data_IF_472293800832
#
_entry.id   IF_472293800832
#
_cell.length_a   1.000
_cell.length_b   1.000
_cell.length_c   1.000
_cell.angle_alpha   90.00
_cell.angle_beta   90.00
_cell.angle_gamma   90.00
#
_symmetry.space_group_name_H-M   'P 1'
#
loop_
_entity.id
_entity.type
_entity.pdbx_description
1 polymer ?
#
# COMPACT_ATOMS: atom_id res chain seq x y z
N UNK A 1 17.51 -61.55 -13.17
CA UNK A 1 16.14 -60.76 -13.27
C UNK A 1 15.51 -59.56 -12.58
N UNK A 2 15.45 -60.57 -11.07
CA UNK A 2 14.53 -59.59 -10.21
C UNK A 2 14.74 -58.44 -9.51
N UNK A 3 16.75 -58.53 -9.56
CA UNK A 3 17.44 -57.38 -9.07
C UNK A 3 17.65 -56.17 -9.79
N UNK A 4 17.75 -56.33 -11.12
CA UNK A 4 17.91 -55.63 -12.29
C UNK A 4 16.31 -54.64 -12.20
N UNK A 5 15.08 -55.66 -12.47
CA UNK A 5 14.21 -54.93 -12.40
C UNK A 5 13.52 -54.29 -11.21
N UNK A 6 14.31 -54.16 -9.84
CA UNK A 6 14.51 -53.56 -8.41
C UNK A 6 14.65 -51.96 -9.16
N UNK A 7 16.40 -52.28 -9.06
CA UNK A 7 17.03 -51.09 -9.24
C UNK A 7 16.60 -50.07 -10.30
N UNK A 8 15.55 -50.74 -11.59
CA UNK A 8 15.58 -50.09 -12.03
C UNK A 8 13.76 -48.68 -11.16
N UNK A 9 12.98 -49.78 -10.99
CA UNK A 9 12.10 -49.08 -10.51
C UNK A 9 12.66 -48.06 -8.93
N UNK A 10 13.58 -48.10 -8.65
CA UNK A 10 14.13 -47.10 -8.08
C UNK A 10 14.15 -45.72 -8.41
N UNK A 11 15.01 -46.26 -9.89
CA UNK A 11 15.81 -44.92 -10.77
C UNK A 11 14.07 -44.54 -11.34
N UNK A 12 13.33 -44.89 -11.58
CA UNK A 12 12.15 -44.33 -12.07
C UNK A 12 11.55 -43.24 -11.22
N UNK A 13 11.47 -44.16 -10.33
CA UNK A 13 10.42 -43.58 -8.84
C UNK A 13 11.36 -42.33 -8.43
N UNK A 14 12.60 -42.20 -8.11
CA UNK A 14 14.02 -40.64 -8.07
C UNK A 14 13.15 -39.94 -8.97
N UNK A 15 13.29 -40.19 -10.56
CA UNK A 15 13.12 -39.43 -12.02
C UNK A 15 11.65 -38.42 -11.92
N UNK A 16 10.77 -39.59 -11.41
CA UNK A 16 8.99 -38.98 -10.70
C UNK A 16 8.73 -38.37 -9.82
N UNK A 17 9.68 -38.64 -8.88
CA UNK A 17 10.01 -37.49 -7.98
C UNK A 17 10.74 -36.27 -7.92
N UNK A 18 11.60 -36.12 -8.73
CA UNK A 18 12.25 -34.74 -9.07
C UNK A 18 11.56 -34.10 -10.07
N UNK A 19 10.68 -34.39 -11.42
CA UNK A 19 9.97 -34.25 -11.96
C UNK A 19 8.75 -33.51 -11.23
N UNK A 20 8.03 -34.50 -10.41
CA UNK A 20 7.25 -33.42 -10.01
C UNK A 20 7.35 -32.38 -8.61
N UNK A 21 8.53 -32.95 -7.99
CA UNK A 21 8.99 -31.36 -7.82
C UNK A 21 9.62 -30.01 -8.41
N UNK A 22 10.29 -30.40 -9.19
CA UNK A 22 10.20 -29.38 -10.41
C UNK A 22 8.79 -28.91 -10.76
N UNK A 23 7.58 -29.84 -11.20
CA UNK A 23 6.12 -29.13 -11.17
C UNK A 23 5.92 -28.39 -10.49
N UNK A 24 6.29 -29.05 -8.95
CA UNK A 24 5.64 -28.26 -8.16
C UNK A 24 6.09 -27.16 -7.50
N UNK A 25 7.67 -26.57 -7.74
CA UNK A 25 8.60 -25.84 -7.76
C UNK A 25 7.94 -24.67 -9.35
N UNK A 26 7.78 -25.01 -10.70
CA UNK A 26 7.04 -24.49 -11.45
C UNK A 26 5.48 -24.10 -10.97
N UNK A 27 5.09 -24.93 -10.22
CA UNK A 27 3.95 -24.20 -9.85
C UNK A 27 3.77 -23.31 -9.13
N UNK A 28 4.46 -23.69 -7.78
CA UNK A 28 4.46 -22.33 -6.81
C UNK A 28 5.69 -21.55 -7.24
N UNK A 29 6.33 -21.38 -8.68
CA UNK A 29 6.71 -20.17 -8.75
C UNK A 29 5.78 -19.18 -9.63
N UNK A 30 4.67 -19.93 -10.18
CA UNK A 30 3.08 -19.69 -10.76
C UNK A 30 2.05 -19.06 -9.96
N UNK A 31 2.31 -19.35 -8.86
CA UNK A 31 1.68 -19.01 -7.76
C UNK A 31 2.03 -17.37 -7.36
N UNK A 32 3.32 -16.71 -7.47
CA UNK A 32 3.20 -15.53 -7.77
C UNK A 32 3.14 -14.48 -9.17
N UNK A 33 2.31 -15.23 -9.92
CA UNK A 33 1.59 -14.48 -11.05
C UNK A 33 -0.13 -15.47 -11.15
N UNK A 34 -0.51 -15.18 -10.14
CA UNK A 34 -1.89 -15.35 -9.34
C UNK A 34 -3.05 -15.72 -11.31
N UNK A 35 -3.24 -16.97 -10.72
CA UNK A 35 -4.50 -17.64 -11.73
C UNK A 35 -6.17 -17.22 -11.02
N UNK A 36 -5.79 -16.41 -9.51
CA UNK A 36 -6.94 -15.94 -9.33
C UNK A 36 -6.49 -14.32 -9.28
N UNK A 37 -7.62 -13.44 -9.87
CA UNK A 37 -7.42 -11.97 -9.66
C UNK A 37 -7.22 -11.52 -8.17
N UNK A 38 -6.44 -11.20 -7.76
CA UNK A 38 -6.87 -10.40 -5.79
C UNK A 38 -8.24 -10.10 -5.29
N UNK A 39 -8.45 -10.68 -3.99
CA UNK A 39 -9.83 -10.46 -3.60
C UNK A 39 -9.79 -8.79 -3.75
N UNK A 40 -11.25 -9.09 -3.82
CA UNK A 40 -11.95 -7.62 -4.01
C UNK A 40 -12.25 -6.98 -2.83
N UNK A 41 -11.24 -5.58 -2.68
CA UNK A 41 -11.70 -5.10 -0.95
C UNK A 41 -13.15 -4.79 -0.36
N UNK A 42 -13.21 -5.41 1.04
CA UNK A 42 -14.50 -5.33 1.47
C UNK A 42 -15.04 -3.82 1.81
N UNK A 43 -13.76 -2.57 1.98
CA UNK A 43 -14.05 -1.61 2.43
C UNK A 43 -13.48 -1.00 1.32
N UNK A 44 -13.97 0.54 0.74
CA UNK A 44 -13.61 1.35 0.15
C UNK A 44 -11.50 1.76 -0.12
N UNK A 45 -11.32 1.74 1.71
CA UNK A 45 -9.88 1.96 1.75
C UNK A 45 -9.18 0.63 2.19
N UNK A 46 -8.49 0.29 1.67
CA UNK A 46 -7.10 -0.68 1.42
C UNK A 46 -6.30 -0.61 2.51
N UNK A 47 -7.03 -1.55 3.80
CA UNK A 47 -6.15 -1.88 4.89
C UNK A 47 -5.11 -2.73 4.95
N UNK A 48 -4.61 -3.24 4.07
CA UNK A 48 -3.41 -4.11 3.70
C UNK A 48 -3.04 -3.94 2.18
N UNK A 49 -2.11 -2.73 1.91
CA UNK A 49 -2.08 -2.83 1.01
C UNK A 49 -0.92 -3.88 -0.07
N UNK A 50 -0.30 -3.75 0.53
CA UNK A 50 0.42 -5.41 0.70
C UNK A 50 -0.45 -6.61 -0.11
N UNK A 51 -1.16 -6.97 0.14
CA UNK A 51 -2.63 -7.47 -0.32
C UNK A 51 -2.84 -7.17 -2.03
N UNK A 52 -1.94 -6.46 -2.53
CA UNK A 52 -2.68 -5.78 -3.76
C UNK A 52 -1.22 -5.38 -4.52
N UNK A 53 -0.45 -6.80 -4.71
CA UNK A 53 0.67 -6.68 -5.37
C UNK A 53 1.06 -5.83 -7.09
N UNK A 54 -0.72 -5.73 -7.52
CA UNK A 54 -0.71 -5.41 -9.26
C UNK A 54 -0.32 -3.78 -9.12
N UNK A 55 -0.57 -3.15 -7.91
CA UNK A 55 -0.41 -1.76 -7.45
C UNK A 55 1.28 -1.16 -8.08
N UNK A 56 2.07 -2.12 -7.35
CA UNK A 56 3.59 -2.11 -7.90
C UNK A 56 3.67 -2.75 -9.44
N UNK A 57 3.38 -3.18 -9.90
CA UNK A 57 3.51 -3.65 -11.26
C UNK A 57 3.09 -2.73 -12.42
N UNK A 58 2.37 -1.87 -12.18
CA UNK A 58 1.61 -0.94 -12.95
C UNK A 58 2.57 -0.03 -13.15
N UNK A 59 2.57 0.55 -14.63
CA UNK A 59 3.22 1.62 -14.97
C UNK A 59 2.55 2.43 -14.55
N UNK A 60 3.38 3.94 -14.15
CA UNK A 60 2.98 5.02 -13.17
C UNK A 60 2.48 6.04 -14.32
N UNK A 61 1.58 6.76 -14.00
CA UNK A 61 0.92 8.22 -15.24
C UNK A 61 0.64 9.31 -14.30
N UNK A 62 1.33 10.42 -14.86
CA UNK A 62 1.11 11.58 -14.26
C UNK A 62 -0.21 12.55 -14.51
N UNK A 63 -0.30 13.15 -13.31
CA UNK A 63 -1.65 13.51 -12.85
C UNK A 63 -1.01 15.07 -12.33
N UNK A 64 -2.28 15.89 -12.87
CA UNK A 64 -2.32 16.98 -12.30
C UNK A 64 -3.26 16.86 -10.62
N UNK A 65 -1.91 17.99 -9.68
CA UNK A 65 -3.69 18.24 -8.34
C UNK A 65 -3.97 19.59 -9.06
N UNK A 66 -5.55 19.60 -9.03
CA UNK A 66 -6.21 20.26 -9.35
C UNK A 66 -6.36 21.83 -8.14
N UNK A 67 -6.26 22.47 -9.16
CA UNK A 67 -5.90 24.02 -8.19
C UNK A 67 -4.71 24.20 -8.28
N UNK A 68 -3.14 23.55 -8.48
CA UNK A 68 -1.85 23.57 -8.47
C UNK A 68 -1.36 23.71 -9.36
N UNK A 69 -0.04 23.78 -9.64
CA UNK A 69 0.91 23.93 -10.51
C UNK A 69 1.74 22.16 -10.42
N UNK A 70 1.37 21.51 -9.63
CA UNK A 70 2.02 20.26 -9.33
C UNK A 70 1.50 18.78 -9.94
N UNK A 71 2.44 18.15 -10.34
CA UNK A 71 1.68 16.62 -11.13
C UNK A 71 3.01 15.85 -10.08
N UNK A 72 1.88 14.52 -9.96
CA UNK A 72 2.52 13.83 -9.49
C UNK A 72 2.07 12.31 -10.32
N UNK A 73 3.02 11.14 -9.84
CA UNK A 73 3.03 9.70 -10.75
C UNK A 73 2.18 8.80 -9.24
N UNK A 74 0.65 8.52 -10.07
CA UNK A 74 0.44 7.59 -9.79
C UNK A 74 0.09 6.35 -10.43
N UNK A 75 -0.18 5.17 -9.93
CA UNK A 75 -0.39 3.73 -10.18
C UNK A 75 -1.10 4.10 -11.63
N UNK A 76 -0.74 3.25 -12.76
CA UNK A 76 -2.00 2.82 -14.33
C UNK A 76 -3.26 2.63 -13.24
N UNK A 77 -4.38 2.84 -13.75
CA UNK A 77 -5.66 2.80 -13.92
C UNK A 77 -6.16 3.17 -12.46
N UNK A 78 -5.40 3.83 -11.47
CA UNK A 78 -6.09 4.76 -10.38
C UNK A 78 -5.84 6.41 -11.18
N UNK A 79 -7.04 6.77 -10.45
CA UNK A 79 -7.24 8.19 -10.91
C UNK A 79 -7.07 9.10 -9.79
N UNK A 80 -6.86 10.23 -9.36
CA UNK A 80 -6.60 11.33 -8.30
C UNK A 80 -8.23 12.24 -8.39
N UNK A 81 -8.68 11.49 -7.63
CA UNK A 81 -10.42 12.52 -6.66
C UNK A 81 -10.39 13.18 -6.03
N UNK A 82 -11.34 14.43 -6.09
CA UNK A 82 -11.71 14.64 -4.93
C UNK A 82 -12.69 13.53 -3.86
N UNK A 83 -12.50 13.68 -2.43
CA UNK A 83 -12.66 12.98 -1.14
C UNK A 83 -13.90 12.71 -1.07
N UNK A 84 -14.44 14.31 -1.11
CA UNK A 84 -16.13 14.79 -1.16
C UNK A 84 -16.67 14.28 -2.12
N UNK A 85 -16.42 13.95 -3.36
CA UNK A 85 -17.20 13.10 -4.50
C UNK A 85 -17.06 11.91 -3.93
N UNK A 86 -16.54 10.91 -3.43
CA UNK A 86 -16.73 9.90 -2.84
C UNK A 86 -17.13 9.49 -1.92
N UNK A 87 -16.94 10.00 -0.84
CA UNK A 87 -17.47 10.23 0.13
C UNK A 87 -19.20 10.92 0.20
N UNK A 88 -19.46 11.32 -0.70
CA UNK A 88 -21.03 11.22 -1.01
C UNK A 88 -21.52 10.14 -1.51
N UNK A 89 -20.86 9.42 -1.99
CA UNK A 89 -21.23 8.48 -3.14
C UNK A 89 -20.77 6.71 -2.07
N UNK A 90 -20.17 6.81 -1.46
CA UNK A 90 -20.19 6.23 -0.18
C UNK A 90 -19.96 6.34 1.23
N UNK A 91 -20.88 6.16 2.04
CA UNK A 91 -21.56 6.40 3.38
C UNK A 91 -20.09 5.72 4.05
N UNK A 92 -18.59 6.09 3.56
CA UNK A 92 -17.68 6.00 4.20
C UNK A 92 -16.77 6.98 4.45
N UNK A 93 -15.91 6.84 5.68
CA UNK A 93 -15.03 7.95 6.38
C UNK A 93 -13.40 7.37 5.82
N UNK A 94 -13.02 8.64 5.42
CA UNK A 94 -11.61 8.42 5.34
C UNK A 94 -10.55 7.60 6.33
N UNK A 95 -9.92 7.24 6.70
CA UNK A 95 -9.71 6.26 8.13
C UNK A 95 -8.97 7.73 9.01
N UNK A 96 -9.62 7.68 10.33
CA UNK A 96 -8.71 8.45 10.79
C UNK A 96 -7.61 8.00 11.82
N UNK A 97 -6.47 8.96 11.91
CA UNK A 97 -5.03 8.41 12.80
C UNK A 97 -5.28 8.92 14.59
N UNK A 98 -5.63 7.37 14.73
CA UNK A 98 -6.27 7.74 16.53
C UNK A 98 -4.84 7.22 17.33
N UNK A 99 -4.20 6.86 16.31
CA UNK A 99 -2.29 5.99 16.60
C UNK A 99 -1.38 7.26 17.39
N UNK A 100 -1.70 8.37 17.57
CA UNK A 100 -1.04 9.87 18.25
C UNK A 100 -2.32 10.95 18.42
N UNK A 101 -2.00 11.55 19.79
CA UNK A 101 -2.73 12.40 20.10
C UNK A 101 -2.60 13.64 19.61
N UNK A 102 -0.99 13.67 19.01
CA UNK A 102 -0.21 14.87 18.67
C UNK A 102 -0.35 15.07 17.09
N UNK A 103 -1.29 14.66 15.82
CA UNK A 103 -1.54 14.02 14.76
C UNK A 103 -3.01 14.89 14.54
N UNK A 104 -3.15 16.10 14.17
CA UNK A 104 -4.44 16.23 13.57
C UNK A 104 -5.19 16.36 12.15
N UNK A 105 -5.25 15.13 12.05
CA UNK A 105 -5.38 14.48 10.49
C UNK A 105 -7.04 14.63 10.22
N UNK A 106 -7.37 15.38 9.36
CA UNK A 106 -9.09 15.53 9.13
C UNK A 106 -8.91 14.59 7.32
N UNK A 107 -10.28 15.06 6.94
CA UNK A 107 -10.18 14.54 5.89
C UNK A 107 -9.57 15.38 4.53
N UNK A 108 -9.11 14.24 3.92
CA UNK A 108 -8.27 14.88 3.09
C UNK A 108 -9.44 15.42 1.77
N UNK A 109 -8.05 16.35 1.14
CA UNK A 109 -8.99 16.96 -0.32
C UNK A 109 -8.94 15.91 -1.13
N UNK A 110 -7.77 15.23 -1.78
CA UNK A 110 -8.18 13.81 -2.54
C UNK A 110 -7.48 12.64 -2.38
N UNK A 111 -7.59 11.44 -2.96
CA UNK A 111 -7.33 10.66 -2.81
C UNK A 111 -7.15 9.89 -4.05
N UNK A 112 -6.33 8.41 -3.88
CA UNK A 112 -5.98 7.89 -4.97
C UNK A 112 -6.85 6.16 -5.19
N UNK A 113 -7.46 6.45 -6.25
CA UNK A 113 -8.91 5.47 -6.20
C UNK A 113 -8.80 4.70 -7.65
N UNK A 114 -8.79 3.44 -7.28
CA UNK A 114 -9.26 2.44 -8.62
C UNK A 114 -10.65 2.00 -8.90
N UNK A 115 -11.05 2.68 -9.93
CA UNK A 115 -12.58 2.36 -10.13
C UNK A 115 -13.23 1.28 -10.79
N UNK A 116 -12.00 0.57 -11.25
CA UNK A 116 -12.60 -0.96 -11.77
C UNK A 116 -12.52 -1.62 -10.58
N UNK A 117 -11.20 -1.68 -9.62
CA UNK A 117 -11.44 -2.59 -8.76
C UNK A 117 -12.06 -2.01 -7.18
N UNK A 118 -12.48 -0.78 -7.59
CA UNK A 118 -13.68 -0.16 -6.60
C UNK A 118 -12.55 -0.09 -4.99
N UNK A 119 -11.72 0.54 -5.10
CA UNK A 119 -10.73 0.80 -4.09
C UNK A 119 -10.37 1.82 -3.72
N UNK A 120 -9.52 2.47 -2.70
CA UNK A 120 -9.08 3.75 -2.47
C UNK A 120 -7.68 3.54 -1.76
N UNK A 121 -6.39 4.00 -1.87
CA UNK A 121 -5.29 4.08 -0.97
C UNK A 121 -5.58 4.42 0.06
N UNK A 122 -5.08 4.04 1.09
CA UNK A 122 -5.27 5.13 2.32
C UNK A 122 -3.92 6.30 2.20
N UNK A 123 -4.08 7.15 1.72
CA UNK A 123 -3.69 8.02 1.20
C UNK A 123 -4.03 9.20 0.81
N UNK A 124 -4.29 10.31 1.89
CA UNK A 124 -4.72 11.77 1.60
C UNK A 124 -4.02 12.37 1.28
N UNK A 125 -4.39 13.53 0.67
CA UNK A 125 -3.76 14.58 -0.30
C UNK A 125 -4.41 15.83 -0.01
N UNK A 126 -3.58 16.89 1.02
CA UNK A 126 -4.15 18.25 1.34
C UNK A 126 -3.03 19.71 0.34
N UNK A 127 -4.35 20.37 0.06
CA UNK A 127 -3.15 21.42 -0.63
C UNK A 127 -3.33 22.48 0.78
N UNK A 128 -2.66 23.68 0.76
CA UNK A 128 -2.27 25.02 1.48
C UNK A 128 -1.88 24.28 2.82
N UNK A 129 -1.56 22.88 3.01
CA UNK A 129 -0.97 22.42 4.03
C UNK A 129 0.25 21.72 4.62
N UNK A 130 1.02 21.87 5.37
CA UNK A 130 1.95 21.68 6.17
C UNK A 130 2.27 20.75 7.30
N UNK A 131 3.12 19.90 6.92
CA UNK A 131 3.65 18.64 8.36
C UNK A 131 3.41 19.56 9.67
N UNK A 132 3.60 20.74 9.61
CA UNK A 132 3.46 21.32 10.88
C UNK A 132 2.07 22.07 11.11
N UNK A 133 1.45 22.16 10.26
CA UNK A 133 0.22 22.12 10.72
C UNK A 133 -0.59 21.32 11.25
N UNK A 134 -0.38 19.84 11.32
CA UNK A 134 -0.73 18.49 11.57
C UNK A 134 0.02 17.94 13.04
N UNK A 135 1.49 18.54 12.79
CA UNK A 135 2.10 18.15 13.93
C UNK A 135 2.56 18.58 15.62
N UNK A 136 1.72 18.69 16.02
CA UNK A 136 1.94 19.49 17.83
C UNK A 136 2.95 19.38 17.49
N UNK A 137 4.13 18.91 17.85
CA UNK A 137 5.09 18.57 18.31
C UNK A 137 6.13 18.42 16.79
N UNK A 138 7.07 18.66 16.26
CA UNK A 138 7.40 18.25 14.62
C UNK A 138 8.38 17.39 15.17
N UNK A 139 9.45 18.39 16.62
CA UNK A 139 10.58 17.22 16.65
C UNK A 139 10.59 16.10 16.89
N UNK A 140 9.13 15.69 17.49
CA UNK A 140 8.63 13.96 17.94
C UNK A 140 8.42 13.09 16.63
N UNK A 141 8.90 14.11 15.42
CA UNK A 141 8.58 13.24 14.30
C UNK A 141 9.66 12.20 14.04
N UNK A 142 9.95 11.18 13.32
CA UNK A 142 10.91 10.07 13.21
C UNK A 142 10.93 11.14 11.29
N UNK A 143 12.27 11.63 11.35
CA UNK A 143 12.70 11.81 9.60
C UNK A 143 12.76 10.38 9.23
N UNK A 144 12.32 10.19 7.77
CA UNK A 144 13.10 9.10 6.95
C UNK A 144 13.79 9.40 5.75
N UNK A 145 13.41 10.86 5.39
CA UNK A 145 14.04 10.97 3.86
C UNK A 145 14.01 12.88 4.06
N UNK A 146 14.32 13.39 3.13
CA UNK A 146 14.28 15.21 3.09
C UNK A 146 12.42 15.11 3.19
N UNK A 147 11.69 16.23 3.18
CA UNK A 147 10.28 16.50 3.70
C UNK A 147 9.53 15.09 4.15
N UNK A 148 10.08 14.17 4.46
CA UNK A 148 9.23 12.77 4.43
C UNK A 148 9.36 12.33 5.91
N UNK A 149 8.56 12.04 6.91
CA UNK A 149 8.53 11.72 8.31
C UNK A 149 7.62 10.13 8.57
N UNK A 150 7.81 9.96 9.97
CA UNK A 150 7.11 9.05 10.53
C UNK A 150 6.53 9.79 12.00
N UNK A 151 4.91 9.79 11.82
CA UNK A 151 4.49 9.97 13.42
C UNK A 151 4.06 8.39 13.69
N UNK A 152 5.35 8.23 14.66
CA UNK A 152 4.68 6.72 15.77
C UNK A 152 3.89 7.19 16.21
N UNK A 153 3.34 5.28 16.10
CA UNK A 153 1.91 5.55 16.92
C UNK A 153 1.47 4.93 18.05
N UNK A 154 0.75 4.59 18.74
CA UNK A 154 0.70 4.14 20.43
C UNK A 154 0.56 2.55 19.87
N UNK A 155 0.96 1.61 20.33
CA UNK A 155 0.83 -0.05 20.33
C UNK A 155 -0.07 -0.65 19.87
N UNK A 156 -0.01 -1.18 18.89
CA UNK A 156 -1.13 -1.81 18.59
C UNK A 156 -1.73 -0.86 17.10
N UNK A 157 -1.34 0.23 16.44
CA UNK A 157 -1.21 1.46 15.64
C UNK A 157 -0.30 1.18 15.00
N UNK A 158 -1.03 1.14 13.55
CA UNK A 158 0.43 1.64 12.63
C UNK A 158 0.94 3.20 12.66
N UNK A 159 1.98 3.40 12.50
CA UNK A 159 2.91 4.53 12.17
C UNK A 159 1.73 5.84 11.43
N UNK A 160 2.08 6.81 10.92
CA UNK A 160 1.52 7.57 10.15
C UNK A 160 2.72 8.33 9.13
N UNK A 161 2.35 7.76 8.31
CA UNK A 161 3.51 8.11 6.80
C UNK A 161 3.11 9.73 6.52
N UNK A 162 4.42 10.49 6.62
CA UNK A 162 3.96 11.87 6.39
C UNK A 162 5.15 12.70 4.96
N UNK A 163 4.43 13.09 3.96
CA UNK A 163 5.53 13.74 3.05
C UNK A 163 4.97 14.89 2.45
N UNK A 164 6.06 16.32 2.67
CA UNK A 164 5.50 17.32 1.93
C UNK A 164 6.23 17.38 0.49
N UNK A 165 5.20 18.23 0.01
CA UNK A 165 5.36 17.37 -1.47
C UNK A 165 6.44 18.59 -2.42
N UNK A 166 5.32 20.07 -1.50
CA UNK A 166 6.16 21.62 -1.98
C UNK A 166 6.10 21.95 -0.72
N UNK A 167 5.86 23.35 -0.70
CA UNK A 167 5.81 24.26 0.49
C UNK A 167 4.15 24.52 1.09
N UNK A 168 3.46 23.68 0.30
CA UNK A 168 1.74 23.78 0.12
C UNK A 168 0.85 22.42 0.43
N UNK A 169 1.89 21.37 -0.32
CA UNK A 169 1.14 19.99 -0.60
C UNK A 169 1.73 19.30 0.46
N UNK A 170 0.56 18.42 1.25
CA UNK A 170 0.77 17.36 2.54
C UNK A 170 0.20 15.88 1.61
N UNK A 171 0.99 15.25 1.71
CA UNK A 171 0.36 13.85 1.77
C UNK A 171 0.13 13.23 3.13
N UNK A 172 -0.26 12.65 3.68
CA UNK A 172 -0.74 11.42 4.79
C UNK A 172 -0.86 10.24 4.13
N UNK A 173 -0.50 9.31 4.72
CA UNK A 173 -0.70 7.88 5.25
C UNK A 173 -2.23 8.31 7.19
N UNK A 174 -3.47 6.88 6.89
CA UNK A 174 -3.62 6.66 8.37
C UNK A 174 -4.16 4.94 8.21
N UNK A 175 -3.14 4.77 9.09
CA UNK A 175 -3.66 2.96 9.43
C UNK A 175 -5.02 3.30 9.98
N UNK A 176 -5.69 2.54 9.75
CA UNK A 176 -7.90 2.48 10.33
C UNK A 176 -7.14 2.12 11.77
N UNK A 177 -7.59 2.09 12.74
CA UNK A 177 -7.73 1.84 14.39
C UNK A 177 -8.16 0.33 14.77
N UNK A 178 -8.88 -0.13 13.35
CA UNK A 178 -9.51 -1.48 13.20
C UNK A 178 -9.02 -2.77 13.72
N UNK A 179 -7.33 -2.84 12.86
CA UNK A 179 -6.88 -3.98 13.14
C UNK A 179 -5.08 -3.66 13.94
N UNK A 180 -5.09 -4.58 14.71
CA UNK A 180 -3.74 -4.35 15.28
C UNK A 180 -3.07 -5.00 14.06
N UNK A 181 -1.97 -3.90 13.85
CA UNK A 181 -0.99 -4.16 12.62
C UNK A 181 0.22 -4.33 13.48
N UNK A 182 1.22 -5.43 12.95
CA UNK A 182 2.34 -5.98 13.15
C UNK A 182 3.46 -4.65 12.98
N UNK A 183 4.25 -5.32 13.39
CA UNK A 183 5.65 -3.98 13.64
C UNK A 183 6.08 -4.20 12.10
N UNK A 184 5.86 -5.71 11.26
CA UNK A 184 6.55 -6.14 10.13
C UNK A 184 5.74 -5.58 9.01
N UNK A 185 3.74 -5.65 9.57
CA UNK A 185 3.67 -4.99 8.19
C UNK A 185 3.16 -3.26 7.66
N UNK A 186 3.66 -2.08 9.66
CA UNK A 186 3.90 -1.56 9.28
C UNK A 186 4.65 -1.25 8.20
N UNK A 187 5.86 -1.34 8.96
CA UNK A 187 7.27 -1.26 7.94
C UNK A 187 7.12 -1.80 6.65
N UNK A 188 6.51 -2.81 6.15
CA UNK A 188 6.05 -3.25 4.78
C UNK A 188 5.50 -1.60 4.54
N UNK A 189 4.47 -1.47 4.55
CA UNK A 189 3.22 -0.24 4.29
C UNK A 189 4.05 0.68 3.90
N UNK A 190 4.98 1.30 5.16
CA UNK A 190 5.88 2.59 5.38
C UNK A 190 6.45 2.27 3.91
N UNK A 191 7.71 1.32 3.88
CA UNK A 191 8.45 1.07 2.15
C UNK A 191 7.60 1.38 0.77
N UNK A 192 5.96 0.70 0.80
CA UNK A 192 5.26 1.14 -0.10
C UNK A 192 4.46 2.51 -0.40
N UNK A 193 4.48 3.03 0.52
CA UNK A 193 4.38 4.68 0.48
C UNK A 193 5.22 5.40 0.07
N UNK A 194 6.64 4.95 0.82
CA UNK A 194 7.95 5.77 0.00
C UNK A 194 8.26 5.30 -1.50
N UNK A 195 8.10 4.12 -2.10
CA UNK A 195 7.92 3.84 -3.21
C UNK A 195 7.13 4.49 -4.31
N UNK A 196 5.68 4.45 -3.53
CA UNK A 196 4.73 4.81 -4.27
C UNK A 196 5.17 6.56 -4.33
N UNK A 197 5.46 7.09 -3.65
CA UNK A 197 5.90 8.91 -3.50
C UNK A 197 6.65 9.33 -3.74
N UNK A 198 8.23 7.96 -4.48
CA UNK A 198 9.16 8.80 -4.53
C UNK A 198 9.95 9.50 -5.53
N UNK A 199 8.88 9.64 -6.41
CA UNK A 199 9.00 10.31 -8.06
C UNK A 199 7.93 12.07 -7.89
N UNK A 200 7.39 12.10 -6.37
CA UNK A 200 6.58 13.16 -5.77
C UNK A 200 7.39 14.46 -5.89
#
# INVERSE_FOLDING_TARGET
>A
MKKLKFILLILVSIFCLNSCLTTAAIIGSMQGDGLLPPPKPKYLFLENIEDFPQIFLNKKVKVKIEGTNKEIYIPEGFELIEYDKIKRKYDDHFPKFYGSIYLRIGDPEFIIYNKKENFALTLGINKNRKIEDIADNFEDLKKLKENTYLAKAKKGYGDAFLKQIDNQILVYSVVSSGSILTDEKNQERIKIYLELTKDW
#
